data_IF_786263096827
#
_entry.id   IF_786263096827
#
_cell.length_a   1.000
_cell.length_b   1.000
_cell.length_c   1.000
_cell.angle_alpha   90.00
_cell.angle_beta   90.00
_cell.angle_gamma   90.00
#
_symmetry.space_group_name_H-M   'P 1'
#
loop_
_entity.id
_entity.type
_entity.pdbx_description
1 polymer ?
#
# COMPACT_ATOMS: atom_id res chain seq x y z
N UNK A 1 -12.86 -41.12 -1.22
CA UNK A 1 -13.11 -39.33 -1.28
C UNK A 1 -11.82 -38.87 -2.41
N UNK A 2 -12.65 -38.02 -3.10
CA UNK A 2 -11.40 -36.98 -3.70
C UNK A 2 -10.90 -36.16 -3.11
N UNK A 3 -9.37 -36.42 -3.04
CA UNK A 3 -8.55 -35.58 -2.51
C UNK A 3 -7.47 -34.91 -3.21
N UNK A 4 -6.95 -33.63 -3.18
CA UNK A 4 -6.08 -32.43 -4.15
C UNK A 4 -4.52 -33.37 -3.69
N UNK A 5 -3.91 -33.19 -4.48
CA UNK A 5 -2.38 -33.48 -4.45
C UNK A 5 -1.58 -31.92 -3.99
N UNK A 6 -1.39 -31.74 -3.36
CA UNK A 6 -0.87 -30.54 -2.65
C UNK A 6 0.33 -29.82 -3.40
N UNK A 7 0.94 -30.52 -4.31
CA UNK A 7 2.41 -30.14 -5.41
C UNK A 7 1.74 -29.75 -6.22
N UNK A 8 1.11 -30.87 -7.00
CA UNK A 8 0.32 -30.81 -8.81
C UNK A 8 -0.49 -30.27 -8.82
N UNK A 9 -1.83 -30.46 -7.50
CA UNK A 9 -3.46 -30.07 -7.76
C UNK A 9 -4.31 -30.67 -8.46
N UNK A 10 -3.89 -31.98 -8.69
CA UNK A 10 -4.77 -32.93 -9.55
C UNK A 10 -5.56 -33.31 -8.43
N UNK A 11 -6.33 -33.35 -8.49
CA UNK A 11 -7.73 -34.27 -7.92
C UNK A 11 -7.47 -36.14 -8.36
N UNK A 12 -7.10 -36.36 -7.26
CA UNK A 12 -7.32 -38.34 -7.24
C UNK A 12 -8.22 -38.62 -5.96
N UNK A 13 -8.50 -39.95 -6.55
CA UNK A 13 -9.02 -40.76 -5.82
C UNK A 13 -8.27 -41.57 -4.43
N UNK A 14 -9.00 -41.12 -3.20
CA UNK A 14 -8.09 -41.58 -1.91
C UNK A 14 -7.21 -42.94 -2.09
N UNK A 15 -8.76 -44.09 -2.72
CA UNK A 15 -8.36 -45.44 -2.57
C UNK A 15 -7.17 -45.69 -3.87
N UNK A 16 -6.92 -44.94 -4.67
CA UNK A 16 -5.91 -45.32 -6.03
C UNK A 16 -4.74 -43.98 -5.85
N UNK A 17 -4.72 -43.67 -4.63
CA UNK A 17 -3.46 -42.45 -4.90
C UNK A 17 -1.76 -43.50 -4.88
N UNK A 18 -0.81 -42.98 -5.51
CA UNK A 18 0.23 -43.75 -5.84
C UNK A 18 1.06 -43.95 -4.60
N UNK A 19 0.85 -42.90 -3.67
CA UNK A 19 1.40 -42.69 -2.29
C UNK A 19 0.90 -41.59 -1.79
N UNK A 20 0.97 -41.95 0.10
CA UNK A 20 0.61 -41.15 1.15
C UNK A 20 1.64 -40.81 1.88
N UNK A 21 1.52 -39.61 2.65
CA UNK A 21 1.98 -38.93 3.79
C UNK A 21 2.18 -38.60 4.93
N UNK A 22 2.03 -39.12 6.12
CA UNK A 22 1.66 -38.15 7.52
C UNK A 22 2.58 -37.22 7.17
N UNK A 23 2.04 -35.20 7.50
CA UNK A 23 2.95 -34.54 8.24
C UNK A 23 2.30 -33.87 8.87
N UNK A 24 2.42 -33.46 10.42
CA UNK A 24 1.67 -32.76 11.40
C UNK A 24 0.33 -33.02 11.80
N UNK A 25 0.41 -34.58 11.60
CA UNK A 25 -1.46 -35.18 11.72
C UNK A 25 -2.31 -35.14 10.76
N UNK A 26 -1.90 -34.28 9.48
CA UNK A 26 -2.29 -34.73 8.24
C UNK A 26 -2.22 -35.65 7.50
N UNK A 27 -3.10 -36.53 7.00
CA UNK A 27 -2.53 -37.32 5.56
C UNK A 27 -2.77 -36.90 4.06
N UNK A 28 -1.52 -36.58 3.45
CA UNK A 28 -1.32 -36.31 2.08
C UNK A 28 -1.56 -37.05 1.10
N UNK A 29 -1.89 -36.78 0.08
CA UNK A 29 -1.77 -37.92 -0.91
C UNK A 29 -1.34 -37.43 -2.30
N UNK A 30 -0.65 -38.52 -2.73
CA UNK A 30 0.13 -37.88 -4.48
C UNK A 30 -0.07 -38.81 -5.51
N UNK A 31 -0.27 -37.71 -6.82
CA UNK A 31 -0.56 -38.48 -8.02
C UNK A 31 0.52 -39.29 -8.14
N UNK A 32 2.14 -39.03 -8.16
CA UNK A 32 2.95 -39.87 -8.35
C UNK A 32 4.26 -39.71 -7.98
N UNK A 33 5.35 -40.41 -8.39
CA UNK A 33 6.60 -40.34 -7.67
C UNK A 33 7.49 -38.86 -7.28
N UNK A 34 7.24 -38.18 -8.42
CA UNK A 34 7.58 -36.32 -8.98
C UNK A 34 7.25 -35.97 -7.74
N UNK A 35 5.66 -36.14 -7.71
CA UNK A 35 5.09 -35.16 -6.33
C UNK A 35 5.95 -35.81 -5.23
N UNK A 36 5.58 -36.85 -4.86
CA UNK A 36 6.56 -37.28 -2.98
C UNK A 36 7.75 -37.24 -3.24
N UNK A 37 8.67 -36.81 -4.31
CA UNK A 37 10.21 -36.85 -3.96
C UNK A 37 9.87 -34.62 -3.64
N UNK A 38 9.07 -34.05 -4.27
CA UNK A 38 9.05 -32.77 -4.20
C UNK A 38 8.40 -32.49 -2.78
N UNK A 39 7.48 -33.13 -2.40
CA UNK A 39 7.22 -32.94 -0.61
C UNK A 39 8.33 -33.31 0.09
N UNK A 40 8.70 -34.35 -0.55
CA UNK A 40 9.78 -35.03 0.64
C UNK A 40 11.14 -34.38 1.24
N UNK A 41 11.30 -33.45 -0.22
CA UNK A 41 12.28 -31.77 -0.12
C UNK A 41 12.10 -30.85 0.59
N UNK A 42 10.91 -30.58 0.87
CA UNK A 42 10.53 -29.18 1.37
C UNK A 42 8.89 -29.45 1.78
N UNK A 43 8.38 -29.77 3.37
CA UNK A 43 7.00 -30.37 3.20
C UNK A 43 6.50 -29.16 3.97
N UNK A 44 7.22 -28.58 4.41
CA UNK A 44 6.92 -26.94 4.94
C UNK A 44 6.26 -25.88 4.24
N UNK A 45 6.63 -25.59 2.65
CA UNK A 45 6.09 -25.37 1.67
C UNK A 45 5.06 -25.80 1.53
N UNK A 46 4.21 -26.59 0.83
CA UNK A 46 3.14 -27.38 1.03
C UNK A 46 1.93 -27.57 2.14
N UNK A 47 2.81 -27.25 3.66
CA UNK A 47 2.06 -27.60 4.65
C UNK A 47 1.74 -26.25 5.60
N UNK A 48 1.67 -25.39 4.67
CA UNK A 48 1.19 -23.98 5.24
C UNK A 48 0.23 -23.51 4.99
N UNK A 49 -1.35 -24.31 5.36
CA UNK A 49 -2.07 -23.58 5.44
C UNK A 49 -2.07 -22.92 6.80
N UNK A 50 -2.28 -21.85 6.60
CA UNK A 50 -1.84 -21.29 8.03
C UNK A 50 -2.86 -21.26 8.90
N UNK A 51 -2.66 -22.30 9.90
CA UNK A 51 -3.80 -22.38 11.56
C UNK A 51 -3.80 -20.91 12.05
N UNK A 52 -3.73 -20.25 11.93
CA UNK A 52 -4.01 -18.67 12.34
C UNK A 52 -4.55 -17.46 11.88
N UNK A 53 -5.07 -18.13 10.77
CA UNK A 53 -5.90 -16.94 9.96
C UNK A 53 -7.08 -18.62 9.14
N UNK A 54 -8.31 -18.40 9.44
CA UNK A 54 -9.28 -19.15 9.29
C UNK A 54 -9.41 -18.91 7.92
N UNK A 55 -8.64 -19.49 6.97
CA UNK A 55 -8.60 -19.92 5.36
C UNK A 55 -9.70 -20.76 5.28
N UNK A 56 -10.68 -20.99 4.85
CA UNK A 56 -11.21 -21.52 4.02
C UNK A 56 -10.74 -21.68 2.58
N UNK A 57 -10.27 -22.74 2.19
CA UNK A 57 -9.88 -22.90 0.94
C UNK A 57 -10.75 -22.51 -0.38
N UNK A 58 -12.29 -22.00 0.46
CA UNK A 58 -13.33 -21.55 -0.55
C UNK A 58 -13.98 -20.33 -0.66
N UNK A 59 -12.60 -19.89 0.40
CA UNK A 59 -12.98 -18.47 1.24
C UNK A 59 -12.18 -17.47 0.23
N UNK A 60 -12.47 -16.59 -0.78
CA UNK A 60 -11.85 -15.81 -1.69
C UNK A 60 -11.50 -14.49 -1.46
N UNK A 61 -12.48 -14.43 -0.23
CA UNK A 61 -12.54 -13.44 0.48
C UNK A 61 -12.04 -12.85 1.82
N UNK A 62 -10.97 -11.89 1.99
CA UNK A 62 -10.03 -11.71 3.28
C UNK A 62 -11.12 -10.52 3.55
N UNK A 63 -11.02 -10.49 5.15
CA UNK A 63 -11.22 -9.74 5.80
C UNK A 63 -10.75 -8.34 6.10
N UNK A 64 -10.47 -7.45 6.41
CA UNK A 64 -9.56 -6.64 6.88
C UNK A 64 -10.25 -4.98 7.64
N UNK A 65 -9.59 -4.76 8.69
CA UNK A 65 -10.23 -3.67 9.44
C UNK A 65 -8.74 -2.64 8.72
N UNK A 66 -9.99 -1.20 8.33
CA UNK A 66 -9.42 -0.27 7.98
C UNK A 66 -9.48 0.85 9.58
N UNK A 67 -8.49 1.54 10.18
CA UNK A 67 -8.89 2.57 10.67
C UNK A 67 -9.40 4.00 9.88
N UNK A 68 -10.09 4.57 10.22
CA UNK A 68 -10.82 5.88 9.22
C UNK A 68 -11.04 7.31 9.89
N UNK A 69 -9.71 8.01 10.05
CA UNK A 69 -10.38 9.48 10.62
C UNK A 69 -11.34 10.08 10.35
N UNK A 70 -11.57 11.15 11.38
CA UNK A 70 -12.74 11.90 10.85
C UNK A 70 -13.99 11.09 10.68
N UNK A 71 -14.14 9.80 11.33
CA UNK A 71 -15.59 9.20 10.41
C UNK A 71 -16.51 9.84 12.05
N UNK A 72 -18.00 10.45 10.92
CA UNK A 72 -18.38 11.35 11.53
C UNK A 72 -19.61 10.14 12.80
N UNK A 73 -19.24 10.47 14.16
CA UNK A 73 -19.77 10.23 15.47
C UNK A 73 -21.54 9.94 15.24
N UNK A 74 -21.89 10.74 14.43
CA UNK A 74 -23.37 11.18 14.51
C UNK A 74 -23.73 10.85 13.41
N UNK A 75 -23.18 10.97 12.16
CA UNK A 75 -23.89 10.61 10.72
C UNK A 75 -24.09 9.68 10.58
N UNK A 76 -24.64 8.36 9.28
CA UNK A 76 -24.41 7.71 8.69
C UNK A 76 -23.04 7.91 8.19
N UNK A 77 -22.08 7.20 7.89
CA UNK A 77 -20.85 6.73 6.69
C UNK A 77 -21.92 6.14 5.58
N UNK A 78 -23.24 6.28 5.23
CA UNK A 78 -23.75 5.93 3.73
C UNK A 78 -22.98 6.32 3.24
N UNK A 79 -22.66 7.64 2.46
CA UNK A 79 -21.76 7.93 1.34
C UNK A 79 -20.44 6.75 1.46
N UNK A 80 -19.59 7.43 2.12
CA UNK A 80 -18.02 5.95 2.45
C UNK A 80 -18.66 4.18 2.00
N UNK A 81 -19.55 4.20 2.69
CA UNK A 81 -20.22 1.98 2.35
C UNK A 81 -20.48 2.17 1.21
N UNK A 82 -21.63 3.29 0.60
CA UNK A 82 -22.08 2.73 -0.93
C UNK A 82 -20.95 3.27 -1.60
N UNK A 83 -20.10 4.13 -1.14
CA UNK A 83 -18.41 4.02 -2.22
C UNK A 83 -17.70 2.54 -2.49
N UNK A 84 -17.71 2.00 -1.32
CA UNK A 84 -17.07 1.29 -1.02
C UNK A 84 -17.60 -0.52 -1.35
N UNK A 85 -19.02 -0.59 -1.53
CA UNK A 85 -20.09 -1.51 -1.78
C UNK A 85 -20.16 -1.30 -3.38
N UNK A 86 -20.03 -0.53 -4.11
CA UNK A 86 -19.74 0.03 -5.69
C UNK A 86 -18.34 -0.72 -6.44
N UNK A 87 -17.62 -0.67 -5.37
CA UNK A 87 -16.12 -1.20 -6.26
C UNK A 87 -16.36 -2.81 -6.24
N UNK A 88 -16.20 -3.13 -7.70
CA UNK A 88 -16.01 -4.90 -7.98
C UNK A 88 -14.58 -5.12 -7.28
N UNK A 89 -15.27 -6.19 -6.06
CA UNK A 89 -14.27 -7.01 -5.26
C UNK A 89 -14.46 -6.76 -3.95
N UNK A 90 -15.40 -6.02 -3.99
CA UNK A 90 -15.75 -5.76 -2.40
C UNK A 90 -17.42 -6.87 -2.04
N UNK A 91 -17.44 -7.37 -1.05
CA UNK A 91 -18.78 -8.23 -0.87
C UNK A 91 -19.32 -7.78 0.12
N UNK A 92 -19.09 -7.32 1.52
CA UNK A 92 -19.25 -6.60 2.91
C UNK A 92 -18.57 -5.82 3.37
N UNK A 93 -19.43 -4.66 3.67
CA UNK A 93 -18.78 -3.80 4.41
C UNK A 93 -19.51 -3.14 5.77
N UNK A 94 -18.61 -3.27 6.63
CA UNK A 94 -19.17 -2.74 7.78
C UNK A 94 -18.85 -1.67 8.44
N UNK A 95 -19.42 -0.68 9.27
CA UNK A 95 -18.56 0.83 9.29
C UNK A 95 -19.43 1.08 10.91
N UNK A 96 -18.24 0.82 11.85
CA UNK A 96 -18.15 1.11 13.14
C UNK A 96 -18.14 2.65 13.14
N UNK A 97 -18.74 3.39 13.79
CA UNK A 97 -18.40 4.76 13.58
C UNK A 97 -17.96 5.60 15.16
N UNK A 98 -18.46 4.34 15.65
CA UNK A 98 -17.82 4.95 17.05
C UNK A 98 -16.81 4.48 17.38
N UNK A 99 -16.33 2.97 17.25
CA UNK A 99 -14.46 2.76 16.71
C UNK A 99 -13.64 3.44 15.71
N UNK A 100 -14.35 4.46 15.07
CA UNK A 100 -13.38 4.74 13.85
C UNK A 100 -12.92 3.51 12.74
N UNK A 101 -13.45 2.55 12.63
CA UNK A 101 -13.15 1.19 12.21
C UNK A 101 -14.19 0.73 10.88
N UNK A 102 -13.61 0.86 9.87
CA UNK A 102 -14.07 -0.17 8.82
C UNK A 102 -13.68 -1.37 8.42
N UNK A 103 -14.80 -2.27 8.30
CA UNK A 103 -14.35 -3.46 8.59
C UNK A 103 -14.91 -4.13 7.14
N UNK A 104 -13.87 -4.48 5.98
CA UNK A 104 -14.42 -4.82 4.69
C UNK A 104 -14.13 -6.67 4.33
N UNK A 105 -14.85 -6.97 3.64
CA UNK A 105 -14.66 -8.39 3.34
C UNK A 105 -14.54 -8.23 1.86
N UNK A 106 -13.49 -8.49 1.25
CA UNK A 106 -12.96 -7.96 0.20
C UNK A 106 -11.99 -9.49 -0.87
N UNK A 107 -12.34 -9.51 -2.60
CA UNK A 107 -11.22 -10.15 -2.87
C UNK A 107 -9.98 -9.82 -3.52
N UNK A 108 -9.00 -10.50 -2.81
CA UNK A 108 -7.55 -9.33 -3.03
C UNK A 108 -6.95 -10.02 -4.61
N UNK A 109 -7.46 -10.82 -5.73
CA UNK A 109 -7.53 -10.95 -6.80
C UNK A 109 -8.09 -9.21 -7.95
N UNK A 110 -9.04 -9.14 -6.98
CA UNK A 110 -10.03 -7.70 -8.03
C UNK A 110 -9.74 -6.53 -7.44
N UNK A 111 -9.33 -6.36 -6.14
CA UNK A 111 -8.99 -4.77 -5.48
C UNK A 111 -7.86 -5.24 -4.30
N UNK A 112 -6.92 -4.51 -4.82
CA UNK A 112 -6.23 -4.24 -3.78
C UNK A 112 -6.40 -3.05 -2.75
N UNK A 113 -5.49 -3.43 -1.58
CA UNK A 113 -5.59 -2.37 -0.39
C UNK A 113 -5.62 -1.12 -0.65
N UNK A 114 -4.53 -0.32 -1.54
CA UNK A 114 -4.30 0.78 -2.52
C UNK A 114 -5.62 1.59 -3.13
N UNK A 115 -6.61 0.57 -4.02
CA UNK A 115 -7.50 0.86 -4.52
C UNK A 115 -9.11 1.02 -3.38
N UNK A 116 -8.89 0.11 -2.20
CA UNK A 116 -9.62 0.96 -1.38
C UNK A 116 -9.70 1.74 -0.28
N UNK A 117 -8.06 1.92 0.00
CA UNK A 117 -7.57 3.08 0.71
C UNK A 117 -8.01 4.72 -0.41
N UNK A 118 -7.76 4.46 -1.65
CA UNK A 118 -8.20 5.93 -2.61
C UNK A 118 -9.70 5.98 -2.39
N UNK A 119 -10.51 5.06 -2.91
CA UNK A 119 -11.56 5.02 -2.66
C UNK A 119 -12.07 6.06 -1.39
N UNK A 120 -11.76 5.11 -0.26
CA UNK A 120 -12.01 5.86 0.94
C UNK A 120 -11.81 7.18 1.06
N UNK A 121 -10.31 8.06 -0.01
CA UNK A 121 -9.87 8.90 0.43
C UNK A 121 -11.07 9.88 -0.55
N UNK A 122 -11.61 9.28 -2.07
CA UNK A 122 -12.37 9.99 -2.68
C UNK A 122 -13.61 10.12 -2.34
N UNK A 123 -14.10 9.31 -1.07
CA UNK A 123 -15.27 9.75 -0.18
C UNK A 123 -14.98 10.74 0.85
N UNK A 124 -13.74 11.30 0.80
CA UNK A 124 -13.44 12.47 1.66
C UNK A 124 -12.80 12.16 3.23
N UNK A 125 -12.28 11.20 3.37
CA UNK A 125 -12.28 10.12 4.76
C UNK A 125 -10.56 9.79 4.85
N UNK A 126 -9.65 10.03 5.55
CA UNK A 126 -8.25 9.53 5.59
C UNK A 126 -8.40 8.33 6.50
N UNK A 127 -7.41 7.38 5.55
CA UNK A 127 -7.17 5.75 6.50
C UNK A 127 -6.44 6.21 7.61
N UNK A 128 -6.34 5.84 8.60
CA UNK A 128 -5.04 6.19 10.09
C UNK A 128 -4.17 4.70 9.95
N UNK A 129 -3.21 5.49 8.90
CA UNK A 129 -1.79 4.19 8.92
C UNK A 129 -0.42 4.43 9.36
N UNK A 130 0.43 4.00 9.43
CA UNK A 130 1.29 4.48 10.06
C UNK A 130 2.47 4.74 8.69
N UNK A 131 3.07 6.10 8.63
CA UNK A 131 4.08 6.04 7.75
C UNK A 131 5.37 5.93 8.20
N UNK A 132 6.26 5.35 7.18
CA UNK A 132 7.42 5.03 7.21
C UNK A 132 8.29 5.57 6.12
N UNK A 133 9.50 5.61 6.31
CA UNK A 133 10.70 5.96 5.73
C UNK A 133 11.76 5.11 5.50
N UNK A 134 11.90 4.34 4.85
CA UNK A 134 12.84 3.17 3.89
C UNK A 134 13.77 3.90 3.22
N UNK A 135 15.03 4.17 3.41
CA UNK A 135 16.24 4.13 2.56
C UNK A 135 16.44 2.87 1.98
N UNK A 136 16.91 2.93 0.27
CA UNK A 136 17.22 2.06 -0.77
C UNK A 136 18.80 2.06 -1.24
N UNK A 137 19.35 1.74 -0.49
CA UNK A 137 21.18 1.65 -1.53
C UNK A 137 20.99 1.29 -3.05
N UNK A 138 21.40 1.75 -3.52
CA UNK A 138 22.11 1.96 -5.05
C UNK A 138 20.30 1.66 -5.80
N UNK A 139 19.62 2.67 -5.77
CA UNK A 139 18.39 3.36 -6.16
C UNK A 139 18.98 4.08 -7.87
N UNK A 140 18.93 3.27 -8.75
CA UNK A 140 19.86 4.57 -9.85
C UNK A 140 19.04 4.00 -11.46
N UNK A 141 17.67 3.47 -11.08
CA UNK A 141 17.08 3.95 -12.21
C UNK A 141 15.44 3.65 -12.07
N UNK A 142 14.78 4.41 -13.02
CA UNK A 142 13.35 4.63 -13.13
C UNK A 142 12.63 3.32 -13.44
N UNK A 143 13.25 2.61 -13.67
CA UNK A 143 12.44 1.32 -13.97
C UNK A 143 12.61 0.37 -12.43
N UNK A 144 13.71 0.71 -11.63
CA UNK A 144 13.76 -0.17 -10.67
C UNK A 144 12.79 0.43 -8.74
N UNK A 145 12.59 1.59 -9.34
CA UNK A 145 11.37 2.66 -8.93
C UNK A 145 10.23 2.14 -8.70
N UNK A 146 9.60 2.09 -10.17
CA UNK A 146 8.71 1.44 -10.09
C UNK A 146 8.63 -0.07 -10.14
N UNK A 147 9.31 -0.59 -10.43
CA UNK A 147 8.99 -1.95 -9.52
C UNK A 147 9.28 -2.41 -7.91
N UNK A 148 9.88 -1.80 -7.55
CA UNK A 148 10.03 -1.71 -6.14
C UNK A 148 8.59 -0.82 -5.29
N UNK A 149 7.54 0.01 -6.33
CA UNK A 149 6.51 0.58 -5.74
C UNK A 149 5.08 -0.16 -5.85
N UNK A 150 5.29 -0.94 -6.93
CA UNK A 150 4.33 -1.95 -7.47
C UNK A 150 4.36 -3.48 -6.18
N UNK A 151 5.36 -3.96 -6.40
CA UNK A 151 5.82 -4.55 -5.27
C UNK A 151 5.71 -4.55 -3.61
N UNK A 152 5.91 -3.05 -3.36
CA UNK A 152 5.50 -2.58 -2.01
C UNK A 152 3.92 -2.56 -1.91
N UNK A 153 3.20 -2.24 -2.87
CA UNK A 153 1.74 -1.46 -2.74
C UNK A 153 1.03 -3.06 -3.29
N UNK A 154 1.56 -4.22 -3.69
CA UNK A 154 1.20 -5.68 -3.48
C UNK A 154 1.65 -6.42 -2.35
N UNK A 155 3.06 -6.05 -1.80
CA UNK A 155 2.49 -6.60 -0.18
C UNK A 155 1.32 -5.98 0.97
N UNK A 156 0.94 -6.89 1.50
CA UNK A 156 -0.05 -7.24 2.40
C UNK A 156 0.16 -6.08 3.88
N UNK A 157 -1.18 -5.50 4.05
CA UNK A 157 -0.83 -4.10 5.14
C UNK A 157 -0.33 -2.81 4.57
N UNK A 158 0.43 -2.89 3.31
CA UNK A 158 0.22 -1.82 2.45
C UNK A 158 -0.70 -0.64 1.86
N UNK A 159 -0.79 0.02 2.84
CA UNK A 159 -2.05 1.43 1.78
C UNK A 159 -1.68 2.05 0.64
N UNK A 160 -0.18 2.28 0.92
CA UNK A 160 0.20 2.94 -0.33
C UNK A 160 1.59 2.93 -0.26
N UNK A 161 2.50 3.24 -1.68
CA UNK A 161 4.29 3.39 -1.27
C UNK A 161 4.38 4.13 -2.54
N UNK A 162 5.60 4.97 -2.68
CA UNK A 162 5.84 6.04 -3.09
C UNK A 162 7.73 5.92 -2.75
N UNK A 163 8.06 5.81 -4.38
CA UNK A 163 9.74 5.74 -4.29
C UNK A 163 10.64 7.08 -5.06
N UNK A 164 11.46 7.87 -4.52
CA UNK A 164 11.81 8.72 -5.26
C UNK A 164 13.28 8.24 -5.27
N UNK A 165 13.75 8.30 -6.58
CA UNK A 165 15.22 7.86 -6.81
C UNK A 165 16.29 9.36 -6.63
N UNK A 166 15.46 10.63 -6.16
CA UNK A 166 16.52 11.32 -5.71
C UNK A 166 17.16 11.24 -4.95
N UNK A 167 16.48 11.16 -3.70
CA UNK A 167 16.72 10.78 -2.16
C UNK A 167 16.68 8.94 -2.09
N UNK A 168 16.77 8.41 -2.50
CA UNK A 168 16.87 7.05 -2.72
C UNK A 168 15.95 6.63 -1.38
N UNK A 169 14.79 6.93 -1.53
CA UNK A 169 13.85 6.58 -0.01
C UNK A 169 12.81 5.85 -0.72
N UNK A 170 12.16 5.38 0.39
CA UNK A 170 10.41 4.65 0.49
C UNK A 170 10.10 5.46 1.09
N UNK A 171 8.73 6.44 0.75
CA UNK A 171 7.34 6.29 1.37
C UNK A 171 6.41 5.07 1.62
N UNK A 172 6.35 4.98 3.17
CA UNK A 172 5.38 3.78 2.44
C UNK A 172 4.60 4.23 3.86
N UNK A 173 3.26 3.98 3.67
CA UNK A 173 2.21 4.17 4.30
C UNK A 173 1.26 2.27 4.64
N UNK A 174 0.96 2.33 5.57
CA UNK A 174 1.03 0.45 6.32
C UNK A 174 0.40 0.76 7.09
N UNK A 175 -0.65 -0.25 7.06
CA UNK A 175 -1.19 -0.83 8.89
C UNK A 175 -0.30 -1.48 9.40
N UNK A 176 -0.13 -1.08 10.99
CA UNK A 176 0.41 -1.45 12.09
C UNK A 176 0.51 -2.68 12.41
N UNK A 177 -0.88 -3.10 12.48
CA UNK A 177 -2.03 -4.34 12.90
C UNK A 177 -1.28 -5.36 12.51
N UNK A 178 -0.89 -5.17 10.80
CA UNK A 178 -0.56 -6.37 9.59
C UNK A 178 0.59 -6.00 9.33
N UNK A 179 1.65 -5.15 9.53
CA UNK A 179 2.84 -5.11 9.20
C UNK A 179 3.82 -4.28 9.72
N UNK A 180 4.97 -4.81 9.73
CA UNK A 180 5.99 -4.15 10.62
C UNK A 180 6.99 -3.39 9.67
N UNK A 181 8.17 -2.53 9.95
CA UNK A 181 9.19 -1.62 9.27
C UNK A 181 9.70 -3.50 8.69
N UNK A 182 10.13 -4.21 9.82
CA UNK A 182 11.39 -5.39 9.60
C UNK A 182 10.54 -5.62 8.76
N UNK A 183 9.20 -6.18 8.64
CA UNK A 183 8.87 -7.04 7.45
C UNK A 183 8.86 -6.34 5.95
N UNK A 184 9.00 -5.29 5.70
CA UNK A 184 9.05 -4.08 4.37
C UNK A 184 10.43 -4.09 4.24
N UNK A 185 11.12 -4.18 4.92
CA UNK A 185 13.10 -4.16 4.84
C UNK A 185 13.85 -5.74 4.36
N UNK A 186 12.38 -6.74 5.28
CA UNK A 186 12.62 -7.65 4.29
C UNK A 186 12.01 -8.43 3.29
N UNK A 187 11.07 -7.32 2.85
CA UNK A 187 10.74 -7.84 1.30
C UNK A 187 11.84 -6.99 0.65
N UNK A 188 12.30 -5.64 0.67
CA UNK A 188 13.41 -5.42 -0.35
C UNK A 188 14.75 -6.01 0.05
N UNK A 189 14.60 -6.61 1.21
CA UNK A 189 15.71 -7.55 0.49
C UNK A 189 15.85 -8.58 -0.24
N UNK A 190 14.52 -9.24 -0.07
CA UNK A 190 14.13 -10.45 -1.22
C UNK A 190 14.62 -9.85 -2.52
N UNK A 191 14.27 -8.80 -2.63
CA UNK A 191 14.37 -8.13 -4.37
C UNK A 191 15.74 -7.98 -4.53
N UNK A 192 16.85 -7.97 -3.91
CA UNK A 192 18.47 -7.68 -3.88
C UNK A 192 18.91 -6.10 -3.51
N UNK A 193 17.69 -5.71 -2.89
CA UNK A 193 17.81 -4.45 -2.27
C UNK A 193 18.45 -3.88 -0.83
N UNK A 194 19.04 -3.11 -0.65
CA UNK A 194 19.67 -2.78 1.11
C UNK A 194 18.72 -2.05 1.48
N UNK A 195 18.35 -1.98 2.50
CA UNK A 195 17.17 -1.01 3.28
C UNK A 195 18.01 -0.73 4.24
N UNK A 196 18.00 0.53 4.20
CA UNK A 196 18.64 1.72 5.31
C UNK A 196 17.70 2.51 5.98
N UNK A 197 17.97 2.79 7.64
CA UNK A 197 17.28 3.62 8.16
C UNK A 197 17.45 5.21 7.18
N UNK A 198 15.71 5.49 6.82
CA UNK A 198 16.22 7.12 6.50
C UNK A 198 16.69 8.19 7.07
N UNK A 199 16.95 9.31 6.63
CA UNK A 199 17.98 10.26 6.30
C UNK A 199 17.13 11.38 8.05
N UNK A 200 15.43 11.12 7.70
CA UNK A 200 14.60 12.20 8.97
C UNK A 200 13.84 11.37 8.87
N UNK A 201 13.18 11.19 10.18
CA UNK A 201 11.83 10.57 10.93
C UNK A 201 10.69 11.79 10.69
N UNK A 202 10.63 12.81 9.85
CA UNK A 202 9.94 13.67 10.11
C UNK A 202 8.89 13.52 8.97
N UNK A 203 7.74 13.03 9.08
CA UNK A 203 6.54 12.63 8.05
C UNK A 203 6.61 14.01 7.20
N UNK A 204 6.67 13.37 5.69
CA UNK A 204 6.64 14.02 4.72
C UNK A 204 5.86 15.29 4.18
N UNK A 205 4.80 15.63 5.35
CA UNK A 205 4.17 16.62 5.11
C UNK A 205 4.44 17.77 5.95
N UNK A 206 5.46 17.41 7.21
CA UNK A 206 5.45 18.50 7.80
C UNK A 206 6.74 19.12 6.74
N UNK A 207 7.23 18.44 5.99
CA UNK A 207 8.90 19.56 5.47
C UNK A 207 7.90 20.22 4.24
N UNK A 208 7.05 19.13 3.40
CA UNK A 208 6.50 20.29 2.16
C UNK A 208 5.87 21.63 2.65
N UNK A 209 4.81 21.02 3.79
CA UNK A 209 3.91 22.53 4.07
C UNK A 209 5.10 23.46 4.97
N UNK A 210 6.01 23.19 5.48
CA UNK A 210 6.69 23.94 6.01
C UNK A 210 7.52 25.42 4.87
N UNK A 211 7.98 24.38 3.59
CA UNK A 211 8.46 24.88 2.52
C UNK A 211 7.39 25.59 1.99
N UNK A 212 6.18 25.47 1.91
CA UNK A 212 5.15 25.65 1.03
C UNK A 212 4.88 27.27 1.59
N UNK A 213 4.95 27.15 3.26
CA UNK A 213 3.92 28.37 4.08
C UNK A 213 5.37 29.22 3.91
N UNK A 214 6.98 28.94 3.97
CA UNK A 214 8.21 29.97 3.36
C UNK A 214 8.12 31.10 1.76
N UNK A 215 7.32 29.65 1.01
CA UNK A 215 7.18 29.86 -0.82
C UNK A 215 5.69 31.05 -0.55
N UNK A 216 4.62 31.29 -0.12
CA UNK A 216 4.32 31.79 0.16
C UNK A 216 4.47 33.50 0.86
N UNK A 217 5.02 33.39 1.74
CA UNK A 217 6.08 34.59 2.28
C UNK A 217 6.78 35.61 1.06
N UNK A 218 7.87 34.66 0.67
CA UNK A 218 8.64 35.25 -0.07
C UNK A 218 7.88 35.37 -0.90
N UNK A 219 6.76 34.81 -2.04
CA UNK A 219 6.46 35.91 -2.78
C UNK A 219 5.52 36.84 -2.67
N UNK A 220 4.61 37.02 -1.54
CA UNK A 220 4.44 38.08 -0.94
C UNK A 220 5.22 39.64 -0.85
N UNK A 221 6.22 39.20 -0.57
CA UNK A 221 7.53 39.67 -0.24
C UNK A 221 8.21 40.59 -1.76
N UNK A 222 8.23 39.37 -2.31
CA UNK A 222 8.69 39.68 -4.19
C UNK A 222 7.55 40.47 -4.84
N UNK A 223 6.51 40.41 -4.77
CA UNK A 223 5.01 41.38 -5.18
C UNK A 223 5.18 42.43 -4.33
N UNK A 224 5.10 42.54 -3.33
CA UNK A 224 4.83 43.72 -2.56
C UNK A 224 6.31 44.82 -3.39
N UNK A 225 7.73 43.87 -3.35
CA UNK A 225 8.90 44.89 -3.73
C UNK A 225 8.22 45.56 -5.06
N UNK A 226 8.08 44.17 -6.09
CA UNK A 226 7.77 44.38 -7.18
C UNK A 226 6.74 45.84 -7.69
N UNK A 227 5.63 46.05 -7.04
CA UNK A 227 4.38 46.96 -6.76
C UNK A 227 5.22 48.30 -6.54
N UNK A 228 6.19 48.42 -5.86
CA UNK A 228 7.32 49.45 -5.72
C UNK A 228 7.95 50.50 -6.15
N UNK A 229 8.70 48.66 -6.93
CA UNK A 229 9.98 48.95 -7.93
C UNK A 229 9.25 49.57 -9.35
N UNK A 230 8.55 48.68 -9.71
CA UNK A 230 8.09 49.14 -11.36
C UNK A 230 7.36 50.57 -11.19
N UNK A 231 6.75 51.20 -10.63
CA UNK A 231 6.15 52.38 -10.87
C UNK A 231 7.68 53.54 -11.06
N UNK A 232 8.36 53.19 -10.14
CA UNK A 232 9.88 54.29 -9.91
C UNK A 232 10.43 53.53 -11.14
N UNK A 233 10.23 52.71 -11.73
CA UNK A 233 11.00 52.14 -12.95
C UNK A 233 10.54 52.86 -14.35
N UNK A 234 8.75 53.03 -14.41
CA UNK A 234 8.80 53.30 -15.51
C UNK A 234 8.24 54.74 -15.19
N UNK A 235 8.17 55.80 -13.81
CA UNK A 235 8.98 57.15 -13.85
C UNK A 235 10.34 57.84 -14.10
N UNK A 236 11.36 56.52 -13.53
CA UNK A 236 12.25 56.93 -14.10
C UNK A 236 13.26 56.61 -15.69
N UNK A 237 12.25 55.86 -16.16
CA UNK A 237 12.66 55.49 -17.61
C UNK A 237 11.72 55.24 -18.70
N UNK A 238 11.01 56.57 -18.73
CA UNK A 238 9.50 57.21 -19.61
C UNK A 238 9.70 56.70 -21.17
N UNK A 239 11.17 57.11 -21.49
CA UNK A 239 11.55 56.74 -22.91
C UNK A 239 11.65 55.52 -23.26
N UNK A 240 11.20 54.18 -22.37
CA UNK A 240 11.69 52.82 -23.02
C UNK A 240 10.04 52.43 -23.06
N UNK A 241 8.83 53.04 -22.05
CA UNK A 241 7.40 52.72 -22.26
C UNK A 241 6.53 53.07 -23.14
N UNK A 242 6.13 52.79 -24.45
CA UNK A 242 5.64 53.45 -26.08
C UNK A 242 4.28 53.41 -25.35
N UNK A 243 3.66 53.47 -24.48
CA UNK A 243 2.15 53.65 -23.90
C UNK A 243 2.18 55.08 -23.17
N UNK A 244 3.23 55.75 -22.97
CA UNK A 244 3.08 56.92 -21.53
C UNK A 244 3.58 58.18 -22.69
N UNK A 245 3.44 58.06 -24.06
CA UNK A 245 4.25 58.65 -25.11
C UNK A 245 2.73 59.66 -25.77
N UNK A 246 2.23 60.26 -25.04
CA UNK A 246 1.38 61.79 -25.33
C UNK A 246 1.52 62.72 -24.60
#
# INVERSE_FOLDING_TARGET
MTVRDPVCGMEIESESAFAKREHMGQMFYFCSQSCVDQFDKDPHRYVMTSATTGFNPEQTLFRIELPVADLPMIRPAAKLEAGLRSLNGVDRVTVNAGAGLVQLDYDPQKINLVGLADAIRSAGYTVDGAQTRIGIENLRCASCVKFIEDELKATQGVLNANVNIATQEATVDYLPQNTTLSQLNAAIETWGYKPRAALSDAPVDKQEEAHAREYSRLMKMFWFAAIISVPVLLFAYPQYVPLIRD
#
